data_IF_804254788779
#
_entry.id   IF_804254788779
#
_cell.length_a   1.000
_cell.length_b   1.000
_cell.length_c   1.000
_cell.angle_alpha   90.00
_cell.angle_beta   90.00
_cell.angle_gamma   90.00
#
_symmetry.space_group_name_H-M   'P 1'
#
loop_
_entity.id
_entity.type
_entity.pdbx_description
1 polymer ?
#
# COMPACT_ATOMS: atom_id res chain seq x y z
N UNK A 1 24.95 -10.78 -8.38
CA UNK A 1 24.35 -10.21 -9.57
C UNK A 1 23.79 -11.31 -10.26
N UNK A 2 22.85 -12.40 -9.67
CA UNK A 2 22.43 -13.04 -10.84
C UNK A 2 21.46 -12.65 -11.54
N UNK A 3 21.80 -12.85 -12.46
CA UNK A 3 20.29 -12.21 -13.55
C UNK A 3 19.27 -13.33 -13.62
N UNK A 4 18.45 -13.22 -12.87
CA UNK A 4 17.33 -14.09 -13.22
C UNK A 4 16.46 -14.22 -14.74
N UNK A 5 16.68 -15.46 -14.81
CA UNK A 5 16.24 -15.53 -16.40
C UNK A 5 14.81 -15.33 -16.96
N UNK A 6 14.72 -14.32 -17.81
CA UNK A 6 13.65 -13.87 -18.43
C UNK A 6 12.71 -15.15 -18.69
N UNK A 7 11.63 -15.31 -18.50
CA UNK A 7 10.69 -16.40 -19.28
C UNK A 7 10.18 -16.12 -20.26
N UNK A 8 9.75 -16.30 -21.64
CA UNK A 8 9.23 -15.74 -22.67
C UNK A 8 7.78 -14.42 -22.66
N UNK A 9 7.29 -14.44 -21.92
CA UNK A 9 6.72 -13.32 -21.40
C UNK A 9 7.03 -12.76 -20.74
N UNK A 10 8.58 -12.57 -20.40
CA UNK A 10 9.35 -11.20 -20.11
C UNK A 10 9.08 -10.82 -18.40
N UNK A 11 8.50 -12.17 -17.92
CA UNK A 11 8.93 -11.92 -16.33
C UNK A 11 9.62 -12.68 -15.87
N UNK A 12 9.83 -12.30 -14.70
CA UNK A 12 10.99 -14.02 -13.98
C UNK A 12 9.96 -14.54 -13.48
N UNK A 13 10.81 -16.01 -13.07
CA UNK A 13 10.35 -16.86 -12.28
C UNK A 13 9.21 -17.00 -11.53
N UNK A 14 10.25 -16.38 -10.68
CA UNK A 14 9.91 -15.47 -9.19
C UNK A 14 8.86 -14.74 -8.94
N UNK A 15 8.70 -13.57 -10.19
CA UNK A 15 7.52 -13.11 -10.03
C UNK A 15 6.20 -13.95 -10.58
N UNK A 16 6.15 -14.74 -11.23
CA UNK A 16 4.87 -16.00 -11.89
C UNK A 16 4.71 -16.91 -10.58
N UNK A 17 5.84 -16.80 -9.69
CA UNK A 17 5.43 -17.64 -8.73
C UNK A 17 4.78 -17.17 -7.88
N UNK A 18 4.99 -15.84 -7.33
CA UNK A 18 4.05 -15.01 -6.81
C UNK A 18 3.06 -14.91 -7.11
N UNK A 19 2.67 -14.53 -8.22
CA UNK A 19 1.74 -13.82 -8.90
C UNK A 19 0.41 -15.77 -8.57
N UNK A 20 1.09 -16.24 -9.03
CA UNK A 20 0.38 -17.74 -8.85
C UNK A 20 -0.08 -18.03 -6.87
N UNK A 21 0.81 -17.61 -6.82
CA UNK A 21 0.27 -17.83 -4.92
C UNK A 21 -0.92 -16.97 -4.76
N UNK A 22 -0.69 -15.94 -5.06
CA UNK A 22 -1.49 -14.62 -4.87
C UNK A 22 -2.71 -14.98 -5.32
N UNK A 23 -2.69 -15.31 -6.71
CA UNK A 23 -4.14 -15.82 -7.31
C UNK A 23 -5.12 -17.11 -6.32
N UNK A 24 -4.19 -18.19 -6.35
CA UNK A 24 -4.47 -18.95 -5.03
C UNK A 24 -5.18 -18.80 -4.03
N UNK A 25 -4.33 -18.06 -3.45
CA UNK A 25 -5.12 -17.34 -1.75
C UNK A 25 -6.36 -16.63 -2.30
N UNK A 26 -6.31 -15.39 -3.32
CA UNK A 26 -7.49 -14.71 -3.19
C UNK A 26 -8.42 -15.42 -3.79
N UNK A 27 -8.39 -16.29 -4.65
CA UNK A 27 -9.68 -17.16 -5.37
C UNK A 27 -10.21 -18.54 -4.52
N UNK A 28 -9.20 -18.81 -3.43
CA UNK A 28 -9.16 -19.89 -2.46
C UNK A 28 -9.63 -19.63 -0.88
N UNK A 29 -9.40 -18.26 -0.58
CA UNK A 29 -8.85 -17.75 0.78
C UNK A 29 -10.14 -16.76 0.27
N UNK A 30 -9.81 -16.10 0.10
CA UNK A 30 -9.92 -14.41 0.12
C UNK A 30 -12.32 -14.44 -0.71
N UNK A 31 -12.50 -14.55 -1.78
CA UNK A 31 -13.14 -15.10 -2.27
C UNK A 31 -14.38 -14.82 -1.71
N UNK A 32 -14.64 -16.33 -0.80
CA UNK A 32 -15.72 -16.62 0.08
C UNK A 32 -16.29 -15.51 1.28
N UNK A 33 -15.08 -14.91 1.84
CA UNK A 33 -15.77 -13.48 2.58
C UNK A 33 -15.92 -12.13 1.84
N UNK A 34 -16.39 -12.49 0.22
CA UNK A 34 -17.04 -11.46 -0.50
C UNK A 34 -18.48 -11.91 0.33
N UNK A 35 -19.09 -12.62 0.78
CA UNK A 35 -20.82 -12.40 1.48
C UNK A 35 -20.38 -12.47 2.75
N UNK A 36 -18.98 -12.39 3.89
CA UNK A 36 -19.22 -12.20 4.61
C UNK A 36 -20.05 -10.99 5.60
N UNK A 37 -21.26 -11.34 6.41
CA UNK A 37 -22.03 -10.14 7.01
C UNK A 37 -21.14 -8.62 7.48
N UNK A 38 -20.04 -9.20 8.14
CA UNK A 38 -19.08 -8.04 8.33
C UNK A 38 -18.60 -6.88 7.35
N UNK A 39 -19.17 -7.03 6.66
CA UNK A 39 -19.00 -5.74 4.72
C UNK A 39 -20.22 -5.18 5.45
N UNK A 40 -19.95 -3.98 4.90
CA UNK A 40 -20.62 -2.81 5.13
C UNK A 40 -20.65 -2.03 3.88
N UNK A 41 -21.67 -0.95 3.34
CA UNK A 41 -21.61 -0.02 2.56
C UNK A 41 -19.95 0.87 2.72
N UNK A 42 -19.09 0.93 3.73
CA UNK A 42 -18.29 1.26 4.01
C UNK A 42 -16.82 0.99 4.09
N UNK A 43 -17.01 -0.51 3.53
CA UNK A 43 -16.16 -1.47 3.48
C UNK A 43 -16.12 -2.80 4.48
N UNK A 44 -15.34 -3.51 4.90
CA UNK A 44 -15.24 -4.70 5.95
C UNK A 44 -14.67 -3.99 7.13
N UNK A 45 -15.40 -5.10 8.31
CA UNK A 45 -14.83 -4.32 9.62
C UNK A 45 -13.78 -4.46 10.17
N UNK A 46 -13.00 -4.02 10.90
CA UNK A 46 -11.47 -3.85 11.27
C UNK A 46 -11.23 -5.34 11.40
N UNK A 47 -12.24 -6.53 12.76
CA UNK A 47 -12.23 -7.74 12.85
C UNK A 47 -11.79 -8.25 11.38
N UNK A 48 -13.05 -8.29 10.02
CA UNK A 48 -12.36 -8.66 9.12
C UNK A 48 -11.38 -8.52 8.49
N UNK A 49 -10.99 -7.17 8.53
CA UNK A 49 -9.63 -6.87 7.92
C UNK A 49 -8.13 -7.69 8.42
N UNK A 50 -8.10 -7.43 9.84
CA UNK A 50 -7.28 -8.05 10.73
C UNK A 50 -7.32 -9.46 10.31
N UNK A 51 -8.93 -10.48 10.37
CA UNK A 51 -8.09 -11.82 9.75
C UNK A 51 -8.22 -12.22 8.69
N UNK A 52 -8.44 -11.63 7.54
CA UNK A 52 -8.27 -11.80 6.01
C UNK A 52 -6.55 -11.01 5.92
N UNK A 53 -5.71 -10.54 7.02
CA UNK A 53 -4.72 -10.34 7.24
C UNK A 53 -3.62 -11.21 7.59
N UNK A 54 -4.23 -11.62 8.81
CA UNK A 54 -3.70 -13.10 9.19
C UNK A 54 -3.22 -14.23 8.42
N UNK A 55 -4.45 -14.59 7.40
CA UNK A 55 -4.48 -15.46 6.57
C UNK A 55 -3.24 -15.48 5.35
N UNK A 56 -3.30 -13.74 4.79
CA UNK A 56 -2.57 -13.31 4.11
C UNK A 56 -1.02 -13.88 4.41
N UNK A 57 -0.53 -13.27 6.02
CA UNK A 57 0.76 -13.59 6.63
C UNK A 57 0.96 -15.27 6.16
N UNK A 58 0.40 -16.03 6.69
CA UNK A 58 0.41 -17.74 6.98
C UNK A 58 0.50 -18.10 5.55
N UNK A 59 -0.44 -17.17 4.82
CA UNK A 59 -0.27 -17.48 3.32
C UNK A 59 1.21 -17.37 2.03
N UNK A 60 2.18 -16.60 2.67
CA UNK A 60 3.49 -15.80 2.49
C UNK A 60 2.92 -14.78 1.34
N UNK A 61 1.58 -14.16 1.09
CA UNK A 61 1.50 -13.31 0.35
C UNK A 61 1.05 -11.77 0.98
N UNK A 62 1.35 -11.59 2.21
CA UNK A 62 0.95 -9.82 2.51
C UNK A 62 2.18 -8.92 1.79
N UNK A 63 1.95 -8.31 1.19
CA UNK A 63 3.06 -7.05 0.43
C UNK A 63 3.78 -8.01 -0.60
N UNK A 64 2.86 -8.87 -1.62
CA UNK A 64 3.55 -9.80 -2.14
C UNK A 64 4.69 -9.29 -3.48
N UNK A 65 4.90 -7.96 -3.34
CA UNK A 65 5.54 -7.00 -4.55
C UNK A 65 6.83 -6.42 -3.59
N UNK A 66 6.66 -7.03 -2.47
CA UNK A 66 7.86 -6.57 -1.29
C UNK A 66 8.56 -7.54 -1.30
N UNK A 67 10.20 -8.26 -1.92
CA UNK A 67 10.78 -9.35 -1.23
C UNK A 67 11.01 -9.53 0.15
N UNK A 68 11.78 -10.38 0.33
CA UNK A 68 12.41 -10.51 1.65
C UNK A 68 13.30 -9.96 2.10
N UNK A 69 14.43 -9.77 1.02
CA UNK A 69 15.63 -8.67 1.18
C UNK A 69 15.19 -7.15 0.91
N UNK A 70 13.73 -6.85 1.02
CA UNK A 70 13.11 -5.25 1.62
C UNK A 70 13.01 -4.91 -0.35
N UNK A 71 13.65 -5.39 -1.11
CA UNK A 71 13.47 -4.99 -2.96
C UNK A 71 11.99 -4.92 -3.21
N UNK A 72 11.36 -4.27 -4.24
CA UNK A 72 10.51 -4.61 -5.08
C UNK A 72 10.85 -5.39 -6.27
N UNK A 73 9.43 -5.91 -6.60
CA UNK A 73 9.33 -5.96 -7.69
C UNK A 73 9.53 -5.08 -8.97
N UNK A 74 10.27 -5.60 -9.92
CA UNK A 74 9.93 -4.70 -11.09
C UNK A 74 8.49 -4.08 -11.33
N UNK A 75 8.38 -2.65 -11.85
CA UNK A 75 6.92 -2.60 -11.79
C UNK A 75 5.96 -2.77 -12.90
N UNK A 76 6.90 -3.80 -13.56
CA UNK A 76 6.08 -4.48 -14.72
C UNK A 76 5.62 -5.71 -13.69
N UNK A 77 6.69 -6.38 -13.20
CA UNK A 77 5.90 -7.54 -12.53
C UNK A 77 4.90 -7.46 -10.98
N UNK A 78 5.27 -6.05 -10.27
CA UNK A 78 4.52 -5.52 -9.09
C UNK A 78 3.09 -5.58 -10.06
N UNK A 79 2.50 -4.73 -11.14
CA UNK A 79 1.28 -4.79 -12.01
C UNK A 79 0.67 -6.36 -12.03
N UNK A 80 1.74 -7.25 -12.39
CA UNK A 80 1.18 -9.03 -12.90
C UNK A 80 0.83 -9.14 -11.60
N UNK A 81 1.22 -8.97 -10.08
CA UNK A 81 1.27 -9.49 -8.73
C UNK A 81 -0.09 -8.43 -8.31
N UNK A 82 -0.45 -7.69 -8.46
CA UNK A 82 -1.29 -6.74 -8.26
C UNK A 82 -2.73 -7.22 -8.85
N UNK A 83 -2.55 -7.26 -10.12
CA UNK A 83 -3.51 -7.72 -10.67
C UNK A 83 -4.30 -9.12 -10.50
N UNK A 84 -3.69 -9.70 -9.93
CA UNK A 84 -4.13 -10.73 -8.78
C UNK A 84 -5.31 -10.94 -7.68
N UNK A 85 -4.40 -9.91 -6.68
CA UNK A 85 -4.99 -8.99 -5.91
C UNK A 85 -6.55 -8.43 -6.68
N UNK A 86 -6.42 -7.81 -7.31
CA UNK A 86 -8.07 -7.15 -7.64
C UNK A 86 -8.72 -8.09 -8.55
N UNK A 87 -8.19 -10.08 -7.92
CA UNK A 87 -9.74 -11.10 -8.67
C UNK A 87 -10.72 -11.01 -7.30
N UNK A 88 -10.66 -10.12 -6.17
CA UNK A 88 -11.89 -9.52 -5.58
C UNK A 88 -11.44 -8.37 -4.74
N UNK A 89 -12.75 -7.44 -4.53
CA UNK A 89 -12.80 -6.40 -3.45
C UNK A 89 -11.71 -6.46 -2.43
N UNK A 90 -11.95 -7.72 -1.84
CA UNK A 90 -10.86 -7.78 -0.54
C UNK A 90 -9.79 -8.07 -0.46
N UNK A 91 -9.22 -8.66 -2.07
CA UNK A 91 -8.13 -9.14 -2.37
C UNK A 91 -6.71 -8.02 -1.63
N UNK A 92 -7.16 -6.76 -2.26
CA UNK A 92 -5.92 -5.53 -2.29
C UNK A 92 -6.01 -5.35 -0.76
N UNK A 93 -6.68 -5.47 -0.23
CA UNK A 93 -7.28 -5.29 1.56
C UNK A 93 -6.37 -6.48 2.14
N UNK A 94 -6.81 -7.94 1.92
CA UNK A 94 -5.86 -8.62 2.50
C UNK A 94 -4.78 -8.64 2.27
N UNK A 95 -3.97 -8.45 1.01
CA UNK A 95 -2.74 -8.66 0.66
C UNK A 95 -2.10 -7.45 1.23
N UNK A 96 -2.39 -6.11 2.11
CA UNK A 96 -2.14 -5.08 2.57
C UNK A 96 -1.36 -4.00 0.88
N UNK A 97 -2.19 -4.53 -0.27
CA UNK A 97 -1.83 -3.51 -1.35
C UNK A 97 -2.71 -2.48 -2.06
N UNK A 98 -3.57 -2.57 -1.23
CA UNK A 98 -4.60 -1.23 -1.56
C UNK A 98 -3.98 0.43 -1.61
N UNK A 99 -4.40 1.11 -2.40
CA UNK A 99 -3.97 2.21 -2.44
C UNK A 99 -4.68 3.29 -0.97
N UNK A 100 -3.67 3.94 -0.34
CA UNK A 100 -2.61 4.74 -0.81
C UNK A 100 -1.27 3.57 -0.25
N UNK A 101 -1.28 2.17 0.57
CA UNK A 101 -0.80 1.70 1.06
C UNK A 101 0.94 1.35 0.09
N UNK A 102 0.56 0.68 -0.79
CA UNK A 102 1.72 0.41 -1.84
C UNK A 102 1.83 1.57 -2.18
N UNK A 103 1.62 2.43 -3.27
CA UNK A 103 2.28 3.69 -3.54
C UNK A 103 3.07 4.51 -2.13
N UNK A 104 2.90 3.89 -1.06
CA UNK A 104 3.57 5.09 -0.28
C UNK A 104 5.29 3.83 0.43
N UNK A 105 4.67 2.22 0.16
CA UNK A 105 5.37 1.89 0.63
C UNK A 105 6.59 2.00 -0.52
N UNK A 106 6.35 1.81 -1.35
CA UNK A 106 7.06 2.19 -2.98
C UNK A 106 7.90 3.49 -2.83
N UNK A 107 7.67 4.21 -2.37
CA UNK A 107 8.00 5.78 -2.04
C UNK A 107 9.06 5.71 -1.04
N UNK A 108 8.39 5.55 -0.04
CA UNK A 108 9.26 5.48 1.18
C UNK A 108 10.43 3.88 0.58
N UNK A 109 10.59 3.20 0.17
CA UNK A 109 11.58 2.19 -0.43
C UNK A 109 12.94 2.95 -1.02
N UNK A 110 12.18 3.72 -2.04
CA UNK A 110 12.72 4.27 -2.99
C UNK A 110 14.19 5.51 -2.21
N UNK A 111 13.06 6.63 -1.32
CA UNK A 111 13.33 7.83 -0.85
C UNK A 111 14.20 7.85 0.47
N UNK A 112 13.43 7.32 1.03
CA UNK A 112 13.35 7.12 2.52
C UNK A 112 15.21 6.58 3.02
N UNK A 113 15.70 7.58 4.27
CA UNK A 113 16.75 7.26 5.14
C UNK A 113 16.78 6.04 5.64
N UNK A 114 17.48 4.98 5.99
CA UNK A 114 17.55 3.91 6.71
C UNK A 114 16.76 4.17 7.74
N UNK A 115 16.57 5.15 8.71
CA UNK A 115 15.62 5.23 10.09
C UNK A 115 14.37 5.43 9.48
N UNK A 116 13.67 5.83 8.35
CA UNK A 116 12.49 6.03 8.38
C UNK A 116 11.90 4.89 7.39
N UNK A 117 13.00 4.13 6.86
CA UNK A 117 12.65 2.59 6.25
C UNK A 117 12.05 1.63 7.59
N UNK A 118 12.93 1.71 8.78
CA UNK A 118 12.64 0.75 9.93
C UNK A 118 11.97 1.63 10.27
N UNK A 119 11.69 2.77 11.06
CA UNK A 119 10.29 3.28 11.62
C UNK A 119 9.00 3.15 10.81
N UNK A 120 8.80 3.26 9.45
CA UNK A 120 7.59 3.22 8.57
C UNK A 120 7.24 2.75 7.47
N UNK A 121 8.37 2.28 7.01
CA UNK A 121 8.06 0.87 5.72
C UNK A 121 8.18 -0.14 6.30
N UNK A 122 8.69 -0.51 7.13
CA UNK A 122 8.49 -1.85 8.33
C UNK A 122 7.36 -2.40 8.35
N UNK A 123 6.78 -1.27 9.07
CA UNK A 123 5.34 -2.03 9.83
C UNK A 123 4.07 -1.63 8.88
N UNK A 124 4.55 -0.94 7.36
CA UNK A 124 3.44 -1.06 6.43
C UNK A 124 3.83 -2.37 5.66
N UNK A 125 4.55 -2.82 5.46
CA UNK A 125 5.31 -4.18 4.75
C UNK A 125 5.20 -4.86 5.66
N UNK A 126 4.75 -5.18 7.21
CA UNK A 126 4.30 -6.31 7.78
C UNK A 126 2.25 -6.05 8.05
N UNK A 127 2.11 -5.33 7.39
CA UNK A 127 0.52 -5.07 7.66
C UNK A 127 -0.03 -4.37 8.82
N UNK A 128 1.22 -4.49 9.67
CA UNK A 128 1.13 -3.56 11.05
C UNK A 128 0.35 -1.80 11.32
N UNK A 129 0.62 -1.48 10.52
CA UNK A 129 0.35 -0.08 10.02
C UNK A 129 0.00 0.26 8.54
N UNK A 130 -0.90 1.25 8.77
CA UNK A 130 -1.79 2.08 7.42
C UNK A 130 -1.20 2.40 7.21
N UNK A 131 -1.13 3.39 5.95
CA UNK A 131 -0.89 4.84 5.60
C UNK A 131 -1.89 5.76 5.03
N UNK A 132 -1.60 7.06 5.05
CA UNK A 132 -2.61 7.79 3.99
C UNK A 132 -1.68 8.95 2.82
N UNK A 133 -1.91 9.44 2.08
CA UNK A 133 -1.29 9.93 1.23
C UNK A 133 -1.99 11.90 1.18
N UNK A 134 -1.58 12.40 1.67
CA UNK A 134 -2.33 13.82 2.31
C UNK A 134 -2.30 14.94 1.14
N UNK A 135 -2.50 15.06 0.15
CA UNK A 135 -2.21 15.94 -1.46
C UNK A 135 -3.63 17.00 -1.54
N UNK A 136 -4.50 16.21 -1.61
CA UNK A 136 -5.87 17.23 -1.85
C UNK A 136 -6.05 18.35 -0.93
N UNK A 137 -6.36 19.27 -1.34
CA UNK A 137 -6.90 20.43 -0.32
C UNK A 137 -7.84 21.07 -0.85
N UNK A 138 -8.66 21.91 0.19
CA UNK A 138 -10.17 22.51 0.50
C UNK A 138 -10.14 23.62 -0.69
N UNK A 139 -10.96 23.74 -1.70
CA UNK A 139 -10.63 24.41 -2.94
C UNK A 139 -11.72 25.89 -2.49
N UNK A 140 -12.38 25.65 -1.15
CA UNK A 140 -12.98 26.77 -0.74
C UNK A 140 -12.29 27.58 -0.02
N UNK A 141 -11.05 27.22 0.86
CA UNK A 141 -9.92 27.85 1.51
C UNK A 141 -8.99 28.83 0.68
N UNK A 142 -9.19 28.44 -0.82
CA UNK A 142 -7.95 29.08 -1.55
C UNK A 142 -7.17 27.92 -1.96
N UNK A 143 -7.24 26.97 -1.60
CA UNK A 143 -6.15 25.47 -1.63
C UNK A 143 -6.47 25.43 -3.18
N UNK A 144 -5.66 24.00 -3.74
CA UNK A 144 -5.30 23.64 -4.95
C UNK A 144 -6.78 22.73 -5.18
N UNK A 145 -7.56 22.43 -4.30
CA UNK A 145 -8.08 21.26 -4.73
C UNK A 145 -7.67 19.68 -5.41
N UNK A 146 -7.60 19.63 -6.26
CA UNK A 146 -7.04 18.59 -7.14
C UNK A 146 -5.71 18.49 -7.68
N UNK A 147 -5.36 19.90 -7.85
CA UNK A 147 -3.83 20.46 -8.72
C UNK A 147 -3.21 20.76 -8.10
N UNK A 148 -1.94 19.78 -7.70
CA UNK A 148 -1.25 19.94 -6.92
C UNK A 148 -0.04 20.87 -7.38
N UNK A 149 0.23 21.96 -8.34
CA UNK A 149 0.62 22.45 -8.67
C UNK A 149 0.54 24.05 -7.69
N UNK A 150 -0.59 24.28 -7.11
CA UNK A 150 -1.43 25.12 -6.44
C UNK A 150 -0.93 24.90 -4.62
N UNK A 151 -0.63 23.60 -4.37
CA UNK A 151 -0.70 23.44 -3.01
C UNK A 151 -0.34 24.65 -2.15
N UNK A 152 -1.13 24.91 -0.77
CA UNK A 152 -0.85 26.28 0.10
C UNK A 152 -0.50 25.54 1.25
N UNK A 153 -0.54 24.14 1.26
CA UNK A 153 0.65 23.25 2.54
C UNK A 153 2.21 23.56 2.37
N UNK A 154 2.25 24.12 3.12
CA UNK A 154 3.69 24.77 3.83
C UNK A 154 4.68 23.76 4.68
N UNK A 155 6.09 23.33 4.27
CA UNK A 155 6.84 22.61 5.62
C UNK A 155 8.23 23.72 5.93
N UNK A 156 8.04 23.93 6.93
CA UNK A 156 9.44 24.96 7.26
C UNK A 156 10.22 24.24 8.24
N UNK A 157 11.89 24.69 8.34
CA UNK A 157 12.58 24.03 9.32
C UNK A 157 12.32 24.95 10.41
N UNK A 158 12.45 24.41 11.57
CA UNK A 158 12.42 25.02 13.50
C UNK A 158 13.23 24.31 14.33
N UNK A 159 14.28 24.74 14.37
CA UNK A 159 15.50 23.96 14.72
C UNK A 159 15.68 22.62 14.46
N UNK A 160 15.52 21.61 15.40
CA UNK A 160 15.64 20.05 14.74
C UNK A 160 14.48 19.81 14.22
N UNK A 161 13.55 20.59 14.52
CA UNK A 161 11.70 19.97 13.78
C UNK A 161 11.70 20.66 12.13
N UNK A 162 10.72 19.97 11.99
CA UNK A 162 9.88 20.77 10.79
C UNK A 162 8.48 21.44 10.97
N UNK A 163 8.19 22.32 10.85
CA UNK A 163 6.83 22.49 11.30
C UNK A 163 6.01 22.61 9.74
N UNK A 164 4.37 21.75 10.02
CA UNK A 164 3.74 21.70 8.65
C UNK A 164 2.96 22.62 8.97
N UNK A 165 2.46 23.24 8.42
CA UNK A 165 0.97 23.88 8.31
C UNK A 165 0.24 23.96 6.87
N UNK A 166 -1.07 23.38 6.77
CA UNK A 166 -2.05 23.31 6.07
C UNK A 166 -2.89 22.55 6.40
N UNK A 167 -4.37 22.57 5.16
CA UNK A 167 -5.15 21.97 5.39
C UNK A 167 -5.54 20.72 4.53
N UNK A 168 -5.73 19.36 4.37
CA UNK A 168 -6.13 18.56 3.34
C UNK A 168 -7.37 18.05 3.33
N UNK A 169 -8.39 17.50 2.51
CA UNK A 169 -9.26 17.27 1.94
C UNK A 169 -9.13 16.24 1.07
N UNK A 170 -10.10 14.86 1.86
CA UNK A 170 -11.07 13.74 0.58
C UNK A 170 -9.23 12.75 1.31
N UNK A 171 -8.78 12.58 2.05
CA UNK A 171 -7.73 11.81 1.97
C UNK A 171 -8.07 10.20 2.40
N UNK A 172 -8.07 9.16 1.49
CA UNK A 172 -8.00 7.89 1.25
C UNK A 172 -7.02 7.48 2.83
N UNK A 173 -7.92 7.03 3.32
CA UNK A 173 -7.48 6.10 3.98
C UNK A 173 -6.74 6.99 5.62
N UNK A 174 -7.13 7.69 5.67
CA UNK A 174 -6.80 9.22 7.21
C UNK A 174 -7.28 8.42 8.10
N UNK A 175 -8.66 8.07 7.92
CA UNK A 175 -8.95 7.45 9.53
C UNK A 175 -8.04 6.31 9.76
N UNK A 176 -7.45 6.03 11.22
CA UNK A 176 -6.86 4.61 11.35
C UNK A 176 -5.56 4.67 10.23
N UNK A 177 -4.88 5.91 9.69
CA UNK A 177 -3.62 5.73 9.13
C UNK A 177 -2.57 6.19 10.53
N UNK A 178 -1.17 5.03 10.72
CA UNK A 178 -0.59 5.62 11.57
C UNK A 178 1.12 5.95 10.70
N UNK A 179 0.74 6.60 9.27
CA UNK A 179 1.98 6.61 8.61
C UNK A 179 1.53 8.24 7.58
N UNK A 180 1.62 9.27 7.65
CA UNK A 180 1.20 10.28 6.33
C UNK A 180 2.43 10.78 5.73
N UNK A 181 2.39 10.52 4.29
CA UNK A 181 3.04 11.38 3.27
C UNK A 181 2.29 12.39 3.14
N UNK A 182 3.00 13.65 3.64
CA UNK A 182 2.36 15.22 3.31
C UNK A 182 3.23 16.09 2.52
N UNK A 183 1.95 15.92 0.98
CA UNK A 183 2.37 17.07 0.21
C UNK A 183 2.48 18.47 -0.13
#
# INVERSE_FOLDING_TARGET
>A
MSATAETPTGYSQRALEIADRVERFVRDVVIPYEKDGRRTSHGPSDELSEELKAKARDAGVMTPHILDDGSHLTQRETALVLRKTGLSILGPLACHTAAPDEGNMYLLGKVGSPELKERFLKPMVTGDARSAFFMTEPAEDGGAGSDPSMMQTVCKPDGNHWVINGRKKFITGADGAKVGIVM
#
